data_IF_183497927610
#
_entry.id   IF_183497927610
#
_cell.length_a   1.000
_cell.length_b   1.000
_cell.length_c   1.000
_cell.angle_alpha   90.00
_cell.angle_beta   90.00
_cell.angle_gamma   90.00
#
_symmetry.space_group_name_H-M   'P 1'
#
loop_
_entity.id
_entity.type
_entity.pdbx_description
1 polymer ?
#
# COMPACT_ATOMS: atom_id res chain seq x y z
N UNK A 1 -7.84 -29.79 -17.07
CA UNK A 1 -8.56 -28.84 -17.07
C UNK A 1 -9.23 -27.07 -16.23
N UNK A 2 -8.83 -27.72 -14.83
CA UNK A 2 -8.82 -26.20 -14.12
C UNK A 2 -7.98 -25.08 -14.40
N UNK A 3 -6.65 -25.31 -14.32
CA UNK A 3 -5.52 -24.73 -14.48
C UNK A 3 -5.61 -23.23 -15.73
N UNK A 4 -6.21 -24.53 -16.97
CA UNK A 4 -6.13 -23.18 -18.05
C UNK A 4 -7.34 -22.33 -17.99
N UNK A 5 -8.38 -22.79 -16.95
CA UNK A 5 -9.41 -21.94 -17.12
C UNK A 5 -9.29 -20.84 -15.57
N UNK A 6 -8.72 -21.28 -14.81
CA UNK A 6 -7.99 -20.23 -13.84
C UNK A 6 -6.98 -18.90 -14.25
N UNK A 7 -6.29 -19.56 -15.20
CA UNK A 7 -4.91 -18.42 -16.08
C UNK A 7 -6.38 -17.91 -17.09
N UNK A 8 -6.68 -18.21 -17.76
CA UNK A 8 -7.68 -17.41 -18.76
C UNK A 8 -8.74 -16.15 -17.90
N UNK A 9 -9.26 -16.93 -16.47
CA UNK A 9 -10.05 -15.65 -15.83
C UNK A 9 -9.54 -14.51 -15.40
N UNK A 10 -7.69 -14.93 -14.86
CA UNK A 10 -7.14 -14.55 -14.23
C UNK A 10 -6.60 -13.12 -15.69
N UNK A 11 -6.31 -13.45 -16.81
CA UNK A 11 -5.95 -12.34 -17.71
C UNK A 11 -7.11 -11.71 -17.95
N UNK A 12 -7.80 -12.53 -18.01
CA UNK A 12 -9.79 -11.39 -18.37
C UNK A 12 -9.86 -10.11 -17.05
N UNK A 13 -9.63 -10.95 -15.68
CA UNK A 13 -9.62 -9.53 -15.01
C UNK A 13 -8.69 -8.43 -14.65
N UNK A 14 -7.42 -9.13 -15.11
CA UNK A 14 -6.40 -7.96 -15.59
C UNK A 14 -7.01 -7.18 -16.92
N UNK A 15 -7.32 -7.75 -17.75
CA UNK A 15 -8.30 -6.93 -19.33
C UNK A 15 -9.06 -5.85 -18.35
N UNK A 16 -10.13 -6.29 -17.35
CA UNK A 16 -10.98 -5.50 -17.04
C UNK A 16 -10.43 -4.42 -16.14
N UNK A 17 -9.10 -4.67 -14.87
CA UNK A 17 -8.99 -3.64 -14.16
C UNK A 17 -8.11 -2.90 -14.87
N UNK A 18 -7.44 -2.98 -16.23
CA UNK A 18 -6.43 -2.34 -17.18
C UNK A 18 -7.35 -1.86 -17.83
N UNK A 19 -8.55 -2.01 -18.52
CA UNK A 19 -9.72 -1.13 -19.15
C UNK A 19 -10.04 -0.25 -18.35
N UNK A 20 -10.41 -0.40 -17.14
CA UNK A 20 -10.82 0.73 -15.98
C UNK A 20 -10.00 2.29 -15.36
N UNK A 21 -8.87 1.35 -15.32
CA UNK A 21 -7.71 2.59 -15.62
C UNK A 21 -7.71 3.45 -17.08
N UNK A 22 -7.69 2.73 -17.79
CA UNK A 22 -7.12 3.24 -19.41
C UNK A 22 -8.84 3.77 -19.82
N UNK A 23 -9.94 3.43 -19.52
CA UNK A 23 -10.96 4.13 -19.91
C UNK A 23 -11.38 5.57 -19.33
N UNK A 24 -10.67 5.90 -18.24
CA UNK A 24 -11.02 6.67 -17.49
C UNK A 24 -9.35 7.83 -17.68
N UNK A 25 -8.55 7.26 -17.80
CA UNK A 25 -7.42 7.91 -18.11
C UNK A 25 -6.66 8.01 -17.01
N UNK A 26 -5.25 8.06 -17.39
CA UNK A 26 -4.12 8.75 -15.91
C UNK A 26 -3.85 9.66 -15.95
N UNK A 27 -4.39 10.70 -14.53
CA UNK A 27 -4.29 11.77 -14.06
C UNK A 27 -2.71 12.16 -14.50
N UNK A 28 -1.93 13.78 -14.64
CA UNK A 28 -0.86 13.97 -14.79
C UNK A 28 -1.13 14.58 -13.18
N UNK A 29 0.14 14.00 -12.32
CA UNK A 29 0.54 13.87 -10.69
C UNK A 29 -0.02 15.60 -9.86
N UNK A 30 0.59 16.70 -10.84
CA UNK A 30 -0.15 17.83 -10.33
C UNK A 30 -1.54 17.80 -10.13
N UNK A 31 -2.42 17.30 -10.94
CA UNK A 31 -3.61 16.99 -11.71
C UNK A 31 -4.41 16.77 -10.01
N UNK A 32 -3.59 15.31 -10.05
CA UNK A 32 -4.26 14.02 -8.72
C UNK A 32 -4.25 14.67 -7.73
N UNK A 33 -2.83 15.55 -7.14
CA UNK A 33 -2.62 16.11 -5.86
C UNK A 33 -4.03 17.72 -5.93
N UNK A 34 -4.27 18.24 -6.20
CA UNK A 34 -5.33 19.13 -6.44
C UNK A 34 -6.97 19.01 -6.27
N UNK A 35 -6.91 17.81 -7.39
CA UNK A 35 -8.48 17.01 -6.85
C UNK A 35 -8.97 16.70 -6.05
N UNK A 36 -10.12 17.34 -6.10
CA UNK A 36 -11.06 17.34 -4.74
C UNK A 36 -11.14 15.59 -4.41
N UNK A 37 -11.11 15.34 -3.37
CA UNK A 37 -11.29 14.35 -2.53
C UNK A 37 -12.91 14.08 -2.00
N UNK A 38 -13.43 13.24 -2.40
CA UNK A 38 -15.05 12.74 -1.70
C UNK A 38 -15.10 11.64 -1.02
N UNK A 39 -15.19 11.59 0.40
CA UNK A 39 -15.18 10.51 1.15
C UNK A 39 -16.25 10.97 2.21
N UNK A 40 -16.84 9.70 1.91
CA UNK A 40 -17.80 9.17 2.86
C UNK A 40 -17.70 7.49 3.64
N UNK A 41 -18.56 7.16 4.70
CA UNK A 41 -18.65 6.29 5.72
C UNK A 41 -17.97 5.37 4.61
N UNK A 42 -18.40 4.62 3.44
CA UNK A 42 -17.90 3.16 2.95
C UNK A 42 -16.67 3.48 1.92
N UNK A 43 -16.09 4.75 1.31
CA UNK A 43 -15.44 4.85 0.26
C UNK A 43 -14.95 6.05 0.30
N UNK A 44 -13.52 6.23 -0.64
CA UNK A 44 -12.92 7.56 -0.82
C UNK A 44 -12.64 7.32 -2.64
N UNK A 45 -13.16 8.49 -3.23
CA UNK A 45 -13.06 8.53 -4.08
C UNK A 45 -12.33 9.89 -4.54
N UNK A 46 -11.28 10.37 -5.59
CA UNK A 46 -10.77 11.21 -6.62
C UNK A 46 -11.19 11.01 -7.81
N UNK A 47 -11.47 12.34 -8.48
CA UNK A 47 -11.98 12.37 -10.09
C UNK A 47 -13.22 11.24 -10.17
N UNK A 48 -13.91 10.54 -9.17
CA UNK A 48 -14.73 9.92 -10.00
C UNK A 48 -14.44 7.96 -9.48
N UNK A 49 -12.70 8.02 -9.27
CA UNK A 49 -12.16 6.79 -9.02
C UNK A 49 -12.38 6.54 -7.74
N UNK A 50 -12.77 5.39 -7.34
CA UNK A 50 -12.63 4.58 -6.25
C UNK A 50 -11.13 4.73 -5.74
N UNK A 51 -10.84 4.90 -5.07
CA UNK A 51 -9.42 5.36 -4.26
C UNK A 51 -9.61 4.05 -3.18
N UNK A 52 -10.74 3.78 -2.53
CA UNK A 52 -10.36 2.78 -1.14
C UNK A 52 -12.07 2.58 -0.84
N UNK A 53 -12.34 1.29 -0.33
CA UNK A 53 -13.38 1.38 0.06
C UNK A 53 -13.40 0.24 1.40
N UNK A 54 -14.26 0.31 1.92
CA UNK A 54 -14.19 0.12 3.55
C UNK A 54 -14.26 -1.42 3.83
N UNK A 55 -14.35 -2.24 2.70
CA UNK A 55 -14.44 -3.51 2.17
C UNK A 55 -12.99 -4.01 2.60
N UNK A 56 -12.51 -3.82 2.19
CA UNK A 56 -10.54 -3.95 2.17
C UNK A 56 -10.41 -3.97 3.57
N UNK A 57 -11.22 -3.31 4.47
CA UNK A 57 -10.55 -3.72 6.04
C UNK A 57 -9.76 -4.65 6.35
N UNK A 58 -10.30 -6.02 6.24
CA UNK A 58 -9.49 -7.12 6.65
C UNK A 58 -8.21 -7.05 5.69
N UNK A 59 -8.25 -6.97 4.80
CA UNK A 59 -6.91 -6.92 4.20
C UNK A 59 -6.12 -5.74 4.37
N UNK A 60 -6.53 -4.59 4.93
CA UNK A 60 -5.39 -3.28 5.24
C UNK A 60 -5.23 -3.81 6.77
N UNK A 61 -5.81 -4.31 7.40
CA UNK A 61 -5.77 -4.67 9.37
C UNK A 61 -4.54 -5.85 8.79
N UNK A 62 -4.54 -6.46 7.82
CA UNK A 62 -2.95 -7.87 7.65
C UNK A 62 -2.14 -6.88 7.21
N UNK A 63 -2.10 -6.18 6.15
CA UNK A 63 -1.11 -5.39 5.72
C UNK A 63 -0.13 -4.25 7.28
N UNK A 64 -1.26 -3.56 7.55
CA UNK A 64 -0.84 -3.23 8.96
C UNK A 64 -0.28 -4.20 10.13
N UNK A 65 -0.84 -5.10 9.86
CA UNK A 65 0.19 -6.07 10.89
C UNK A 65 1.54 -6.83 10.63
N UNK A 66 1.47 -6.97 9.24
CA UNK A 66 2.55 -7.23 8.70
C UNK A 66 3.71 -6.16 8.79
N UNK A 67 3.10 -5.00 8.41
CA UNK A 67 4.70 -3.85 8.31
C UNK A 67 4.64 -3.59 10.12
N UNK A 68 3.84 -3.63 10.93
CA UNK A 68 4.57 -3.09 12.23
C UNK A 68 5.20 -4.49 12.89
N UNK A 69 5.21 -5.75 12.46
CA UNK A 69 5.60 -7.16 13.12
C UNK A 69 7.19 -6.52 13.70
N UNK A 70 7.97 -5.74 13.01
CA UNK A 70 9.47 -5.48 13.74
C UNK A 70 8.94 -4.38 15.13
N UNK A 71 8.02 -3.46 14.90
CA UNK A 71 7.94 -2.20 15.40
C UNK A 71 8.78 -1.31 14.76
N UNK A 72 9.18 -0.22 15.68
CA UNK A 72 10.52 0.74 14.93
C UNK A 72 9.80 1.87 14.16
N UNK A 73 10.42 2.09 13.21
CA UNK A 73 9.93 3.21 12.43
C UNK A 73 9.27 2.43 11.32
N UNK A 74 8.42 2.71 11.33
CA UNK A 74 6.90 2.28 9.81
C UNK A 74 6.65 3.68 8.67
N UNK A 75 7.08 3.43 7.42
CA UNK A 75 6.79 3.84 6.34
C UNK A 75 5.05 3.66 5.86
N UNK A 76 4.24 4.32 5.82
CA UNK A 76 3.03 4.08 4.74
C UNK A 76 3.04 4.82 3.21
N UNK A 77 2.81 4.52 2.78
CA UNK A 77 2.52 5.46 1.32
C UNK A 77 1.05 5.35 0.89
N UNK A 78 0.67 6.06 0.67
CA UNK A 78 -0.82 6.12 0.56
C UNK A 78 -1.73 5.96 2.06
N UNK A 79 -2.24 7.14 1.80
CA UNK A 79 -3.25 6.92 3.75
C UNK A 79 -4.70 6.30 3.30
N UNK A 80 -4.68 7.39 2.06
CA UNK A 80 -6.47 6.66 1.80
C UNK A 80 -7.66 7.23 2.77
N UNK A 81 -8.63 6.10 3.27
CA UNK A 81 -9.37 6.30 4.77
C UNK A 81 -9.01 6.14 5.81
N UNK A 82 -7.50 6.36 5.84
CA UNK A 82 -6.78 5.80 6.78
C UNK A 82 -6.97 4.67 7.84
N UNK A 83 -7.40 3.66 7.00
CA UNK A 83 -7.63 1.99 7.59
C UNK A 83 -6.58 1.62 8.13
N UNK A 84 -5.50 1.39 7.37
CA UNK A 84 -4.15 1.12 7.82
C UNK A 84 -3.73 1.02 8.90
N UNK A 85 -3.75 3.04 8.50
CA UNK A 85 -3.26 3.80 9.52
C UNK A 85 -3.61 3.80 10.89
N UNK A 86 -5.14 3.18 10.79
CA UNK A 86 -6.01 3.39 12.30
C UNK A 86 -5.33 1.56 13.18
N UNK A 87 -5.40 1.01 11.93
CA UNK A 87 -4.47 -0.35 12.40
C UNK A 87 -3.23 -0.34 12.95
N UNK A 88 -2.02 0.70 12.18
CA UNK A 88 -1.19 0.53 12.51
C UNK A 88 -0.98 1.44 13.87
N UNK A 89 -1.94 2.79 13.99
CA UNK A 89 -1.46 3.36 15.55
C UNK A 89 -2.09 1.92 16.88
N UNK A 90 -2.28 0.96 16.72
CA UNK A 90 -3.06 0.31 17.75
C UNK A 90 -1.58 -0.78 18.35
N UNK A 91 -0.55 -0.07 17.55
CA UNK A 91 0.99 -1.00 17.48
C UNK A 91 1.91 0.17 18.52
N UNK A 92 1.31 1.76 18.22
CA UNK A 92 2.26 2.79 19.08
C UNK A 92 2.11 2.50 20.56
N UNK A 93 3.31 2.48 21.81
CA UNK A 93 3.12 2.22 22.29
C UNK A 93 3.20 0.96 22.68
N UNK A 94 3.22 0.09 22.65
CA UNK A 94 2.91 -1.11 23.38
C UNK A 94 4.11 -1.41 24.12
N UNK A 95 4.50 -0.74 25.36
CA UNK A 95 5.51 -0.67 26.29
C UNK A 95 5.14 -2.25 27.02
N UNK A 96 5.63 -3.20 27.06
CA UNK A 96 5.99 -4.49 27.56
C UNK A 96 5.53 -5.81 26.57
N UNK A 97 5.22 -5.72 25.75
CA UNK A 97 4.90 -6.69 25.22
C UNK A 97 4.87 -6.51 23.25
N UNK A 98 6.25 -7.10 22.98
CA UNK A 98 6.53 -6.70 21.85
C UNK A 98 7.71 -5.50 21.67
N UNK A 99 7.59 -5.44 20.24
CA UNK A 99 8.54 -3.86 20.08
C UNK A 99 7.36 -3.51 18.80
N UNK A 100 6.98 -1.84 20.22
CA UNK A 100 5.63 -0.75 19.70
C UNK A 100 6.71 0.35 18.27
N UNK A 101 5.38 0.10 17.33
CA UNK A 101 5.92 1.86 16.69
C UNK A 101 6.33 2.91 17.40
N UNK A 102 7.96 3.12 17.26
CA UNK A 102 8.43 4.31 17.81
C UNK A 102 7.98 5.94 16.63
N UNK A 103 8.10 5.83 15.41
CA UNK A 103 7.59 6.40 14.30
C UNK A 103 6.68 5.55 13.46
N UNK A 104 5.87 6.86 12.73
CA UNK A 104 5.05 6.39 11.78
C UNK A 104 4.71 7.64 10.73
N UNK A 105 5.33 7.16 9.39
CA UNK A 105 5.55 8.53 8.55
C UNK A 105 4.53 8.01 7.32
N UNK A 106 4.13 8.93 7.13
CA UNK A 106 2.67 8.77 6.16
C UNK A 106 2.94 9.46 5.27
N UNK A 107 3.38 9.27 4.10
CA UNK A 107 3.39 9.33 2.81
C UNK A 107 1.66 9.67 1.72
N UNK A 108 1.43 11.04 1.10
CA UNK A 108 0.16 11.02 0.71
C UNK A 108 0.45 12.33 0.12
N UNK A 109 -0.18 11.76 -1.19
CA UNK A 109 -0.23 12.98 -2.65
C UNK A 109 -1.08 13.95 -3.08
N UNK A 110 -2.67 13.08 -2.55
CA UNK A 110 -3.63 14.09 -2.33
C UNK A 110 -3.57 14.81 -1.58
N UNK A 111 -4.09 16.55 -1.90
CA UNK A 111 -4.26 17.33 -0.45
C UNK A 111 -5.41 17.14 0.97
N UNK A 112 -6.30 17.15 -0.48
CA UNK A 112 -7.73 16.60 0.94
C UNK A 112 -7.51 15.32 1.50
N UNK A 113 -7.01 14.18 0.88
CA UNK A 113 -7.01 13.13 1.77
C UNK A 113 -5.43 13.55 2.91
N UNK A 114 -4.05 14.36 2.53
CA UNK A 114 -3.36 14.67 3.38
C UNK A 114 -3.61 15.38 4.44
N UNK A 115 -5.25 16.52 4.20
CA UNK A 115 -5.56 16.99 5.54
C UNK A 115 -6.60 16.31 6.27
N UNK A 116 -7.04 14.87 5.98
CA UNK A 116 -7.31 13.56 6.94
C UNK A 116 -6.55 13.46 7.51
N UNK A 117 -5.12 12.70 7.02
CA UNK A 117 -3.98 12.29 7.64
C UNK A 117 -3.39 13.05 8.77
N UNK A 118 -3.26 14.34 8.66
CA UNK A 118 -2.73 15.55 9.52
C UNK A 118 -3.94 15.53 10.99
N UNK A 119 -5.31 15.42 10.12
CA UNK A 119 -6.19 15.37 11.65
C UNK A 119 -5.91 13.87 12.29
N UNK A 120 -5.90 12.55 11.42
CA UNK A 120 -5.56 11.23 12.26
C UNK A 120 -4.16 11.94 12.96
N UNK A 121 -3.25 12.46 12.37
CA UNK A 121 -1.94 12.34 13.22
C UNK A 121 -2.21 13.36 14.52
N UNK A 122 -3.53 14.39 14.59
CA UNK A 122 -3.55 15.40 15.76
C UNK A 122 -4.49 14.64 16.98
N UNK A 123 -5.35 13.62 16.37
CA UNK A 123 -6.22 13.07 17.25
C UNK A 123 -5.26 11.68 17.99
N UNK A 124 -4.24 11.01 17.22
CA UNK A 124 -3.96 9.87 18.06
C UNK A 124 -2.77 10.45 18.63
N UNK A 125 -1.42 10.61 17.74
CA UNK A 125 0.18 11.06 18.53
C UNK A 125 0.44 12.12 17.42
N UNK A 126 0.60 13.33 17.89
CA UNK A 126 1.50 14.41 16.73
C UNK A 126 2.49 14.29 16.90
N UNK A 127 3.85 13.92 18.40
CA UNK A 127 5.02 13.36 18.51
C UNK A 127 5.75 12.08 17.56
N UNK A 128 4.69 11.35 17.18
CA UNK A 128 5.18 10.01 16.89
C UNK A 128 4.64 9.70 15.13
N UNK A 129 3.46 10.42 14.62
CA UNK A 129 3.15 10.39 13.30
C UNK A 129 3.27 11.19 12.80
N UNK A 130 4.04 11.69 11.81
CA UNK A 130 4.81 12.61 10.70
C UNK A 130 4.17 12.20 9.34
N UNK A 131 3.75 13.30 8.69
CA UNK A 131 2.63 13.69 7.71
C UNK A 131 3.96 14.03 6.60
N UNK A 132 4.27 13.74 5.25
CA UNK A 132 5.05 13.87 3.88
C UNK A 132 3.78 13.99 3.11
N UNK A 133 3.42 15.28 2.63
CA UNK A 133 2.54 15.38 1.67
C UNK A 133 3.32 15.54 0.22
N UNK A 134 3.11 14.44 -0.67
CA UNK A 134 3.81 14.49 -2.44
C UNK A 134 3.26 13.37 -2.64
N UNK A 135 3.68 13.22 -4.09
CA UNK A 135 3.92 11.76 -4.56
C UNK A 135 4.86 10.92 -4.00
N UNK A 136 5.04 9.78 -3.57
CA UNK A 136 5.82 9.27 -2.99
C UNK A 136 7.42 9.20 -4.02
N UNK A 137 7.64 9.10 -4.85
CA UNK A 137 9.25 9.02 -5.65
C UNK A 137 9.78 10.52 -5.74
N UNK A 138 9.28 11.33 -5.71
CA UNK A 138 9.39 12.75 -5.69
C UNK A 138 9.86 12.92 -4.41
N UNK A 139 9.14 12.80 -3.10
CA UNK A 139 9.53 13.28 -1.70
C UNK A 139 10.76 12.42 -1.29
N UNK A 140 10.57 11.16 -1.59
CA UNK A 140 11.97 10.13 -1.41
C UNK A 140 13.20 10.77 -1.90
N UNK A 141 13.24 11.23 -2.91
CA UNK A 141 14.02 11.66 -4.30
C UNK A 141 14.83 12.91 -3.47
N UNK A 142 14.06 13.59 -3.20
CA UNK A 142 14.10 15.04 -2.99
C UNK A 142 14.96 15.14 -1.01
N UNK A 143 14.32 14.37 -0.68
CA UNK A 143 14.28 13.92 0.93
C UNK A 143 14.71 15.16 1.73
N UNK A 144 13.90 15.92 1.59
CA UNK A 144 14.18 17.37 2.08
C UNK A 144 13.94 17.18 3.53
N UNK A 145 14.09 16.58 4.34
CA UNK A 145 13.77 16.63 5.56
C UNK A 145 14.69 15.46 6.51
N UNK A 146 15.32 14.68 5.71
CA UNK A 146 15.89 13.63 5.88
C UNK A 146 15.21 12.72 6.48
N UNK A 147 14.35 12.11 6.25
CA UNK A 147 13.46 11.74 6.77
C UNK A 147 13.44 9.70 5.99
N UNK A 148 13.70 9.94 4.64
CA UNK A 148 13.97 8.93 3.77
C UNK A 148 15.43 8.41 3.75
N UNK A 149 15.86 7.66 4.90
CA UNK A 149 17.42 7.39 4.52
C UNK A 149 17.36 5.79 4.34
N UNK A 150 18.22 5.57 3.66
CA UNK A 150 18.80 4.05 3.47
C UNK A 150 18.70 3.45 4.88
N UNK A 151 18.01 1.63 4.64
CA UNK A 151 17.89 1.48 6.03
C UNK A 151 17.19 2.19 6.98
N UNK A 152 16.53 2.80 6.85
CA UNK A 152 16.07 3.91 8.03
C UNK A 152 14.62 2.85 8.38
N UNK A 153 14.32 2.82 7.97
CA UNK A 153 12.49 1.97 8.38
C UNK A 153 12.90 0.09 8.68
N UNK A 154 11.74 0.06 9.51
CA UNK A 154 11.63 -1.80 10.51
C UNK A 154 10.56 -1.84 9.46
N UNK A 155 9.30 -1.54 8.90
CA UNK A 155 8.61 -1.84 8.53
C UNK A 155 8.12 -0.50 7.24
N UNK A 156 7.73 -1.36 6.21
CA UNK A 156 6.91 -0.18 5.19
C UNK A 156 5.62 -1.34 4.53
N UNK A 157 4.64 -0.39 4.20
CA UNK A 157 3.57 -0.84 3.38
C UNK A 157 3.16 0.38 2.48
N UNK A 158 2.86 -0.42 1.66
CA UNK A 158 2.78 0.27 0.06
C UNK A 158 1.52 0.14 -0.39
N UNK A 159 0.39 1.23 -0.64
CA UNK A 159 -0.99 1.06 -1.08
C UNK A 159 -1.37 2.52 -1.54
N UNK A 160 -0.61 2.96 -2.34
CA UNK A 160 -0.80 4.09 -3.36
C UNK A 160 -1.75 4.03 -4.56
N UNK A 161 -2.65 5.02 -5.10
CA UNK A 161 -3.06 4.40 -6.29
C UNK A 161 -2.36 4.84 -7.30
N UNK A 162 -2.52 3.89 -8.30
CA UNK A 162 -1.30 4.03 -9.74
C UNK A 162 -1.98 5.27 -10.37
N UNK A 163 -0.74 6.22 -11.23
CA UNK A 163 -0.82 7.41 -11.51
C UNK A 163 -0.52 7.18 -12.97
N UNK A 164 0.24 5.81 -12.95
CA UNK A 164 0.60 5.85 -14.98
C UNK A 164 0.32 4.36 -15.00
N UNK A 165 0.37 4.20 -16.22
CA UNK A 165 0.34 2.47 -16.39
C UNK A 165 1.04 2.00 -16.27
N UNK A 166 2.33 2.26 -15.62
CA UNK A 166 3.46 1.49 -15.85
C UNK A 166 3.53 0.57 -14.23
N UNK A 167 2.53 1.82 -13.68
CA UNK A 167 2.49 1.33 -11.85
C UNK A 167 1.39 0.30 -11.91
N UNK A 168 0.07 -0.07 -12.91
CA UNK A 168 -0.42 -0.47 -12.83
C UNK A 168 0.07 -2.06 -13.18
N UNK A 169 0.31 -1.43 -14.33
CA UNK A 169 1.23 -3.26 -14.88
C UNK A 169 2.52 -4.02 -13.84
N UNK A 170 2.62 -3.21 -12.83
CA UNK A 170 4.19 -3.30 -12.34
C UNK A 170 3.29 -2.90 -10.86
N UNK A 171 2.85 -4.01 -9.92
CA UNK A 171 2.03 -4.25 -9.04
C UNK A 171 3.30 -3.72 -7.79
N UNK A 172 3.93 -4.71 -8.27
CA UNK A 172 5.60 -4.77 -7.63
C UNK A 172 6.94 -2.93 -8.03
N UNK A 173 6.32 -2.41 -8.46
CA UNK A 173 7.07 -1.37 -8.74
C UNK A 173 8.09 -0.31 -7.44
N UNK A 174 7.40 -0.20 -6.39
CA UNK A 174 7.84 0.51 -5.48
C UNK A 174 9.27 -0.36 -4.43
N UNK A 175 9.62 -2.10 -4.68
CA UNK A 175 9.66 -2.68 -4.02
C UNK A 175 11.49 -2.65 -4.09
N UNK A 176 12.39 -1.85 -5.23
CA UNK A 176 13.24 -1.66 -4.71
C UNK A 176 13.91 -0.77 -4.47
N UNK A 177 12.85 0.33 -4.24
CA UNK A 177 12.66 1.34 -3.28
C UNK A 177 12.57 0.90 -1.49
N UNK A 178 11.45 -0.02 -1.63
CA UNK A 178 11.30 -0.32 -0.28
C UNK A 178 12.74 -1.43 0.10
N UNK A 179 13.20 -1.85 -0.57
CA UNK A 179 14.46 -2.84 -0.21
C UNK A 179 15.61 -2.01 -0.17
N UNK A 180 16.08 -0.75 -0.77
CA UNK A 180 16.72 0.05 -0.29
C UNK A 180 16.57 0.89 0.95
N UNK A 181 14.91 1.53 1.32
CA UNK A 181 14.71 1.98 2.42
C UNK A 181 14.63 1.34 3.65
N UNK A 182 14.48 -0.12 3.73
CA UNK A 182 14.17 -0.93 5.14
C UNK A 182 15.57 -1.46 5.42
N UNK A 183 15.66 -1.25 6.88
CA UNK A 183 17.05 -1.88 7.48
C UNK A 183 17.23 -3.14 7.48
N UNK A 184 18.09 -4.18 7.29
CA UNK A 184 18.50 -5.49 7.36
C UNK A 184 17.49 -6.22 8.37
N UNK A 185 16.46 -7.39 7.98
CA UNK A 185 15.10 -7.94 8.48
C UNK A 185 13.95 -7.13 8.52
N UNK A 186 14.08 -5.62 7.66
CA UNK A 186 13.05 -5.59 7.85
C UNK A 186 11.95 -5.41 6.76
N UNK A 187 10.57 -5.31 7.42
CA UNK A 187 9.49 -6.04 6.00
C UNK A 187 8.89 -4.66 5.35
N UNK A 188 8.54 -5.34 4.27
CA UNK A 188 7.79 -4.97 2.88
C UNK A 188 6.45 -5.53 2.94
N UNK A 189 5.65 -4.83 2.77
CA UNK A 189 4.03 -5.14 2.07
C UNK A 189 3.40 -3.98 1.25
N UNK A 190 2.54 -4.82 0.86
CA UNK A 190 1.76 -3.51 -0.23
C UNK A 190 0.24 -4.06 -1.24
N UNK A 191 -0.37 -3.43 -1.42
CA UNK A 191 -1.09 -4.20 -2.13
C UNK A 191 -1.31 -5.01 -3.27
N UNK A 192 -1.22 -6.13 -3.51
CA UNK A 192 -0.36 -6.82 -4.52
C UNK A 192 -1.46 -7.52 -5.78
N UNK A 193 -2.50 -7.02 -5.80
CA UNK A 193 -3.54 -7.24 -7.07
C UNK A 193 -3.35 -9.12 -7.22
N UNK A 194 -2.59 -9.98 -6.38
CA UNK A 194 -2.99 -11.14 -6.37
C UNK A 194 -4.12 -11.73 -5.79
N UNK A 195 -4.64 -12.82 -6.33
CA UNK A 195 -5.82 -13.45 -5.23
C UNK A 195 -5.13 -14.55 -4.40
N UNK A 196 -4.75 -15.31 -4.73
CA UNK A 196 -3.98 -16.43 -3.79
C UNK A 196 -2.82 -16.70 -3.87
N UNK A 197 -1.70 -16.44 -5.13
CA UNK A 197 -0.53 -16.43 -5.63
C UNK A 197 0.16 -15.75 -6.14
N UNK A 198 1.30 -15.51 -6.19
CA UNK A 198 2.38 -14.50 -7.06
C UNK A 198 2.75 -15.07 -8.35
N UNK A 199 1.97 -14.21 -9.54
CA UNK A 199 2.54 -14.86 -10.16
C UNK A 199 4.18 -14.73 -10.96
N UNK A 200 4.47 -15.48 -12.01
CA UNK A 200 5.72 -15.73 -11.87
C UNK A 200 6.68 -14.30 -12.31
N UNK A 201 6.05 -13.42 -13.30
CA UNK A 201 6.47 -11.94 -13.28
C UNK A 201 6.73 -11.32 -11.90
N UNK A 202 5.50 -11.89 -11.39
CA UNK A 202 5.29 -10.68 -10.17
C UNK A 202 6.32 -10.85 -9.19
N UNK A 203 6.63 -12.49 -9.05
CA UNK A 203 7.77 -12.67 -8.53
C UNK A 203 9.29 -12.58 -8.80
N UNK A 204 9.37 -12.67 -9.93
CA UNK A 204 10.65 -11.98 -10.60
C UNK A 204 10.93 -10.35 -10.33
N UNK A 205 10.41 -9.85 -10.38
CA UNK A 205 10.03 -8.54 -10.26
C UNK A 205 10.35 -8.22 -8.62
N UNK A 206 10.02 -9.28 -7.61
CA UNK A 206 10.89 -8.88 -6.30
C UNK A 206 11.97 -9.90 -6.29
N UNK A 207 12.19 -10.32 -6.78
CA UNK A 207 13.97 -11.07 -6.86
C UNK A 207 14.71 -10.03 -7.42
N UNK A 208 14.77 -9.14 -8.53
CA UNK A 208 14.99 -8.49 -9.26
C UNK A 208 15.02 -6.90 -8.54
N UNK A 209 14.33 -6.75 -7.23
CA UNK A 209 14.68 -5.90 -6.63
C UNK A 209 15.33 -5.96 -5.13
N UNK A 210 15.54 -6.90 -5.31
CA UNK A 210 16.46 -7.80 -4.09
C UNK A 210 16.32 -8.51 -3.22
N UNK A 211 15.28 -8.86 -3.18
CA UNK A 211 14.38 -10.00 -1.90
C UNK A 211 14.94 -11.02 -2.46
N UNK A 212 15.52 -11.60 -1.26
CA UNK A 212 15.70 -13.21 -1.93
C UNK A 212 14.77 -14.29 -1.68
N UNK A 213 14.54 -15.45 -2.61
CA UNK A 213 13.48 -16.22 -2.79
C UNK A 213 12.97 -16.76 -1.50
N UNK A 214 13.89 -17.23 -0.87
CA UNK A 214 13.47 -17.63 1.07
C UNK A 214 12.71 -16.50 1.29
N UNK A 215 13.23 -15.14 1.73
CA UNK A 215 12.25 -13.70 2.32
C UNK A 215 11.17 -13.78 1.55
N UNK A 216 10.82 -14.31 0.58
CA UNK A 216 9.11 -13.97 -0.13
C UNK A 216 8.40 -14.86 0.17
N UNK A 217 7.28 -14.55 1.28
CA UNK A 217 6.01 -15.68 1.83
C UNK A 217 4.99 -14.37 1.59
N UNK A 218 3.68 -15.45 1.97
CA UNK A 218 2.63 -14.41 1.95
C UNK A 218 1.68 -14.77 2.78
N UNK A 219 0.45 -14.30 2.39
CA UNK A 219 -0.95 -14.44 3.52
C UNK A 219 -1.93 -14.45 2.42
N UNK A 220 -2.81 -15.39 2.48
CA UNK A 220 -4.47 -15.02 2.27
C UNK A 220 -5.25 -14.60 2.78
N UNK A 221 -5.91 -13.48 2.45
CA UNK A 221 -6.82 -12.68 3.04
C UNK A 221 -8.34 -12.72 2.44
N UNK A 222 -9.43 -13.20 3.50
CA UNK A 222 -10.56 -12.88 2.93
C UNK A 222 -11.20 -11.91 2.60
N UNK A 223 -12.03 -11.75 1.32
CA UNK A 223 -12.69 -10.03 1.71
C UNK A 223 -13.83 -10.66 1.54
N UNK A 224 -14.67 -9.09 1.14
CA UNK A 224 -16.01 -9.52 0.72
C UNK A 224 -16.38 -8.07 -0.10
N UNK A 225 -15.86 -7.67 -1.55
CA UNK A 225 -16.14 -6.92 -1.84
C UNK A 225 -17.75 -7.11 -2.36
N UNK A 226 -18.29 -5.57 -2.80
CA UNK A 226 -19.80 -5.28 -3.08
C UNK A 226 -19.77 -5.32 -4.42
N UNK A 227 -20.93 -5.97 -4.98
CA UNK A 227 -21.09 -6.93 -6.26
C UNK A 227 -20.97 -5.86 -7.32
N UNK A 228 -20.98 -4.18 -7.04
CA UNK A 228 -20.81 -3.06 -7.97
C UNK A 228 -19.50 -2.84 -8.03
N UNK A 229 -18.23 -3.45 -7.05
CA UNK A 229 -17.18 -2.92 -6.95
C UNK A 229 -16.06 -3.19 -7.94
N UNK A 230 -15.83 -1.84 -9.13
CA UNK A 230 -15.56 -2.02 -9.98
C UNK A 230 -13.86 -2.38 -9.76
N UNK A 231 -13.01 -2.68 -8.88
CA UNK A 231 -11.76 -2.79 -8.95
C UNK A 231 -11.58 -4.53 -8.27
N UNK A 232 -12.04 -5.21 -7.80
CA UNK A 232 -12.08 -6.42 -7.33
C UNK A 232 -13.30 -7.48 -6.97
N UNK A 233 -13.41 -8.11 -7.72
CA UNK A 233 -13.97 -9.41 -8.40
C UNK A 233 -13.85 -10.78 -7.71
N UNK A 234 -12.75 -10.84 -6.50
CA UNK A 234 -12.66 -11.95 -5.70
C UNK A 234 -12.92 -12.11 -4.42
N UNK A 235 -12.92 -12.95 -3.51
CA UNK A 235 -13.03 -13.26 -2.09
C UNK A 235 -11.78 -13.37 -1.70
N UNK A 236 -10.93 -13.11 -2.36
CA UNK A 236 -9.28 -13.14 -1.31
C UNK A 236 -8.47 -12.25 -2.14
N UNK A 237 -7.38 -11.72 -1.44
CA UNK A 237 -6.49 -10.72 -1.70
C UNK A 237 -5.11 -11.78 -0.95
N UNK A 238 -3.94 -11.42 -2.16
CA UNK A 238 -2.54 -12.26 -1.68
C UNK A 238 -2.03 -11.17 -0.52
N UNK A 239 -1.84 -10.81 0.59
CA UNK A 239 -0.92 -9.60 1.49
C UNK A 239 0.67 -10.43 1.39
N UNK A 240 1.56 -9.66 0.55
CA UNK A 240 3.14 -10.05 0.80
C UNK A 240 3.35 -10.07 1.90
N UNK A 241 4.56 -10.80 2.34
CA UNK A 241 5.64 -10.50 3.20
C UNK A 241 6.26 -10.81 2.97
N UNK A 242 7.39 -9.68 2.55
CA UNK A 242 8.58 -9.15 1.96
C UNK A 242 9.67 -8.81 3.03
N UNK A 243 10.91 -10.19 3.55
CA UNK A 243 11.98 -9.65 4.66
C UNK A 243 13.21 -9.06 3.68
N UNK A 244 13.72 -8.30 4.25
CA UNK A 244 14.96 -7.49 3.81
C UNK A 244 16.03 -8.90 4.27
N UNK A 245 17.13 -9.64 4.13
CA UNK A 245 18.33 -9.93 4.21
C UNK A 245 19.13 -9.41 5.26
#
# INVERSE_FOLDING_TARGET
>A
MSVVREQTDELRLREELHGMYTEVGFYEPDSWKAAPATVDEHSLKILGHPVMEDWERPYMQELARIATLNGGRVLEIGFGMGISAGFISRFYDQRGIGRGVTEHVIVEANRDVAALARKFRDEHRPGLVRIVEGVSYDVIAENADGVFRDGGFDGILHDAYPLDESQVQNQAHFAGTAYRLLKPGGIFTYFSDEPTQFRPEHLQMLLDAGFARKNIDHKIIRVVPPADCLYWKRDTILAPILRKG
#
